data_IF_753117875847
#
_entry.id   IF_753117875847
#
_cell.length_a   1.000
_cell.length_b   1.000
_cell.length_c   1.000
_cell.angle_alpha   90.00
_cell.angle_beta   90.00
_cell.angle_gamma   90.00
#
_symmetry.space_group_name_H-M   'P 1'
#
loop_
_entity.id
_entity.type
_entity.pdbx_description
1 polymer ?
#
# COMPACT_ATOMS: atom_id res chain seq x y z
N UNK A 1 -16.23 -9.18 -35.20
CA UNK A 1 -15.21 -10.16 -34.82
C UNK A 1 -13.92 -9.53 -34.30
N UNK A 2 -13.98 -9.05 -33.23
CA UNK A 2 -12.37 -8.43 -32.99
C UNK A 2 -11.86 -9.86 -32.59
N UNK A 3 -10.70 -10.05 -33.06
CA UNK A 3 -9.75 -10.95 -32.72
C UNK A 3 -8.96 -10.49 -32.12
N UNK A 4 -9.51 -10.81 -30.21
CA UNK A 4 -8.09 -11.11 -29.62
C UNK A 4 -7.18 -11.68 -29.40
N UNK A 5 -6.35 -11.65 -30.81
CA UNK A 5 -5.19 -12.19 -30.70
C UNK A 5 -3.99 -11.70 -29.40
N UNK A 6 -4.19 -13.09 -28.48
CA UNK A 6 -3.34 -12.74 -27.60
C UNK A 6 -1.83 -12.58 -27.91
N UNK A 7 -0.97 -11.98 -27.81
CA UNK A 7 0.14 -11.70 -28.24
C UNK A 7 1.07 -12.07 -27.39
N UNK A 8 2.65 -12.36 -27.57
CA UNK A 8 3.55 -12.16 -26.49
C UNK A 8 3.86 -10.59 -25.79
N UNK A 9 3.82 -10.34 -26.98
CA UNK A 9 3.89 -8.53 -26.50
C UNK A 9 3.43 -7.59 -25.22
N UNK A 10 2.08 -8.46 -25.65
CA UNK A 10 0.78 -7.56 -24.40
C UNK A 10 1.11 -8.41 -23.23
N UNK A 11 1.49 -9.65 -23.07
CA UNK A 11 1.59 -10.74 -21.78
C UNK A 11 2.91 -10.32 -21.17
N UNK A 12 3.91 -9.44 -21.78
CA UNK A 12 5.18 -8.91 -21.55
C UNK A 12 5.07 -7.77 -21.20
N UNK A 13 4.24 -6.71 -21.57
CA UNK A 13 4.19 -5.48 -21.16
C UNK A 13 3.15 -5.68 -20.02
N UNK A 14 2.01 -6.64 -19.56
CA UNK A 14 1.21 -6.83 -19.03
C UNK A 14 2.24 -7.67 -17.40
N UNK A 15 2.99 -8.29 -17.71
CA UNK A 15 3.80 -8.95 -16.80
C UNK A 15 4.48 -7.80 -16.28
N UNK A 16 5.11 -6.96 -16.95
CA UNK A 16 6.06 -5.75 -16.74
C UNK A 16 5.41 -4.52 -15.70
N UNK A 17 4.36 -4.62 -16.05
CA UNK A 17 2.89 -3.69 -14.85
C UNK A 17 2.96 -4.39 -13.71
N UNK A 18 2.60 -5.63 -13.33
CA UNK A 18 2.60 -6.60 -12.25
C UNK A 18 4.01 -5.79 -11.33
N UNK A 19 4.77 -5.42 -11.75
CA UNK A 19 6.54 -5.84 -11.17
C UNK A 19 6.84 -4.13 -10.76
N UNK A 20 6.05 -3.27 -11.08
CA UNK A 20 6.49 -2.05 -11.15
C UNK A 20 5.77 -1.44 -10.10
N UNK A 21 6.98 -0.65 -9.28
CA UNK A 21 6.54 0.49 -7.41
C UNK A 21 5.24 1.34 -8.23
N UNK A 22 4.63 1.47 -7.01
CA UNK A 22 3.36 2.34 -6.82
C UNK A 22 3.96 3.86 -6.41
N UNK A 23 4.22 4.78 -7.32
CA UNK A 23 4.71 5.75 -7.29
C UNK A 23 3.89 6.93 -6.57
N UNK A 24 3.92 7.56 -5.12
CA UNK A 24 3.65 8.82 -4.78
C UNK A 24 4.16 9.89 -4.32
N UNK A 25 3.87 10.92 -5.09
CA UNK A 25 4.61 12.25 -4.99
C UNK A 25 3.98 12.84 -3.71
N UNK A 26 4.97 13.48 -2.66
CA UNK A 26 4.90 14.16 -1.57
C UNK A 26 4.54 15.49 -1.68
N UNK A 27 4.03 15.86 -0.68
CA UNK A 27 4.07 17.58 -0.50
C UNK A 27 5.40 18.59 -0.59
N UNK A 28 6.62 17.68 -0.13
CA UNK A 28 7.97 18.34 -0.48
C UNK A 28 8.15 18.28 -1.82
N UNK A 29 7.66 17.42 -2.95
CA UNK A 29 7.91 17.42 -4.18
C UNK A 29 8.98 16.25 -4.85
N UNK A 30 9.27 15.14 -3.47
CA UNK A 30 9.81 14.09 -3.72
C UNK A 30 8.35 12.89 -4.07
N UNK A 31 9.42 12.22 -4.81
CA UNK A 31 8.60 10.67 -4.76
C UNK A 31 9.02 9.52 -3.80
N UNK A 32 7.81 8.90 -3.66
CA UNK A 32 8.25 8.16 -2.85
C UNK A 32 7.81 6.52 -3.31
N UNK A 33 8.26 5.53 -3.45
CA UNK A 33 8.01 4.08 -4.24
C UNK A 33 7.21 3.35 -3.46
N UNK A 34 6.07 2.86 -3.39
CA UNK A 34 6.29 1.28 -2.57
C UNK A 34 6.34 0.07 -3.54
N UNK A 35 7.06 -0.61 -3.16
CA UNK A 35 7.07 -2.01 -4.01
C UNK A 35 6.00 -2.61 -4.32
N UNK A 36 5.93 -3.30 -5.25
CA UNK A 36 5.13 -4.45 -5.29
C UNK A 36 5.14 -5.43 -4.83
N UNK A 37 4.12 -6.25 -3.94
CA UNK A 37 4.22 -7.19 -3.69
C UNK A 37 4.85 -8.69 -4.16
N UNK A 38 4.94 -8.55 -5.27
CA UNK A 38 5.77 -9.80 -6.45
C UNK A 38 7.44 -9.70 -5.97
N UNK A 39 8.15 -8.18 -5.53
CA UNK A 39 8.96 -7.72 -5.11
C UNK A 39 9.46 -8.12 -4.04
N UNK A 40 8.26 -7.72 -3.21
CA UNK A 40 8.86 -8.03 -1.46
C UNK A 40 9.55 -9.26 -1.34
N UNK A 41 10.42 -9.29 0.00
CA UNK A 41 11.20 -10.32 0.68
C UNK A 41 10.43 -10.84 1.40
N UNK A 42 10.44 -12.28 1.44
CA UNK A 42 9.52 -13.61 2.09
C UNK A 42 9.45 -12.93 3.36
N UNK A 43 10.22 -12.11 4.42
CA UNK A 43 9.98 -11.46 5.55
C UNK A 43 9.19 -10.42 5.59
N UNK A 44 9.17 -8.87 4.50
CA UNK A 44 8.07 -8.14 4.08
C UNK A 44 7.20 -8.81 3.58
N UNK A 45 6.95 -9.64 2.97
CA UNK A 45 5.64 -10.34 2.52
C UNK A 45 4.88 -10.70 3.72
N UNK A 46 5.25 -11.52 4.27
CA UNK A 46 4.82 -12.03 5.93
C UNK A 46 4.50 -10.96 7.10
N UNK A 47 5.62 -9.57 6.93
CA UNK A 47 4.76 -8.65 7.49
C UNK A 47 3.73 -8.05 7.23
N UNK A 48 3.64 -7.60 5.86
CA UNK A 48 2.31 -7.20 5.12
C UNK A 48 1.17 -7.80 5.54
N UNK A 49 1.10 -9.46 5.69
CA UNK A 49 -0.04 -10.07 5.33
C UNK A 49 -0.61 -10.35 6.79
N UNK A 50 0.41 -10.35 7.97
CA UNK A 50 0.17 -10.22 9.05
C UNK A 50 -0.72 -9.37 9.79
N UNK A 51 -0.05 -8.18 9.39
CA UNK A 51 -0.71 -6.52 9.70
C UNK A 51 -1.92 -6.22 9.10
N UNK A 52 -1.83 -6.74 7.43
CA UNK A 52 -3.54 -6.86 7.09
C UNK A 52 -4.23 -7.70 7.54
N UNK A 53 -4.32 -8.87 8.16
CA UNK A 53 -4.68 -9.45 8.88
C UNK A 53 -5.33 -9.09 10.83
N UNK A 54 -4.18 -8.19 11.07
CA UNK A 54 -4.76 -7.81 12.10
C UNK A 54 -5.12 -6.40 12.20
N UNK A 55 -5.23 -5.82 11.24
CA UNK A 55 -6.58 -4.68 10.62
C UNK A 55 -7.70 -5.44 10.37
N UNK A 56 -8.04 -6.27 9.65
CA UNK A 56 -9.22 -7.09 9.63
C UNK A 56 -9.93 -7.24 10.65
N UNK A 57 -9.28 -7.84 11.47
CA UNK A 57 -9.41 -8.07 13.25
C UNK A 57 -9.69 -6.57 13.47
N UNK A 58 -9.94 -5.59 13.80
CA UNK A 58 -9.85 -4.52 14.15
C UNK A 58 -11.61 -4.46 14.54
N UNK A 59 -11.62 -3.67 15.55
CA UNK A 59 -13.07 -3.15 15.66
C UNK A 59 -12.77 -1.98 15.14
N UNK A 60 -13.77 -1.45 14.15
CA UNK A 60 -13.76 -0.61 13.09
C UNK A 60 -14.59 0.70 13.73
N UNK A 61 -15.61 0.45 14.70
CA UNK A 61 -16.13 1.37 15.87
C UNK A 61 -15.97 1.88 17.02
N UNK A 62 -14.46 1.05 17.39
CA UNK A 62 -13.72 1.57 18.31
C UNK A 62 -12.64 2.90 17.87
N UNK A 63 -13.49 4.37 17.82
CA UNK A 63 -12.73 5.61 17.23
C UNK A 63 -12.09 6.26 18.51
N UNK A 64 -12.29 5.88 19.64
CA UNK A 64 -11.02 5.63 20.85
C UNK A 64 -9.75 6.27 20.27
N UNK A 65 -8.78 7.02 21.18
CA UNK A 65 -7.50 7.32 20.74
C UNK A 65 -6.52 6.27 20.58
N UNK A 66 -6.67 5.24 21.75
CA UNK A 66 -5.91 3.88 21.54
C UNK A 66 -6.64 2.99 20.11
N UNK A 67 -7.18 2.98 19.79
CA UNK A 67 -8.10 2.37 18.27
C UNK A 67 -7.43 2.90 17.61
N UNK A 68 -7.68 4.13 17.51
CA UNK A 68 -7.06 5.21 16.21
C UNK A 68 -5.49 4.69 16.34
N UNK A 69 -4.81 4.87 17.48
CA UNK A 69 -3.00 4.85 17.17
C UNK A 69 -2.80 3.61 16.86
N UNK A 70 -3.48 2.09 17.06
CA UNK A 70 -3.19 1.24 16.93
C UNK A 70 -3.40 0.76 15.41
N UNK A 71 -4.47 1.50 14.88
CA UNK A 71 -4.26 1.70 13.28
C UNK A 71 -3.55 2.18 12.71
N UNK A 72 -2.72 2.98 13.06
CA UNK A 72 -1.53 4.12 12.62
C UNK A 72 -0.93 3.18 13.13
N UNK A 73 -0.26 2.93 14.10
CA UNK A 73 0.95 1.72 14.11
C UNK A 73 0.81 1.10 12.79
N UNK A 74 0.01 -0.05 12.86
CA UNK A 74 -0.04 -1.31 11.76
C UNK A 74 -0.03 -0.98 10.29
N UNK A 75 -0.65 -0.01 9.70
CA UNK A 75 -0.42 0.82 8.58
C UNK A 75 1.16 1.44 8.25
N UNK A 76 2.01 1.66 9.79
CA UNK A 76 3.00 2.41 9.90
C UNK A 76 3.97 0.84 9.21
N UNK A 77 3.91 -0.10 10.25
CA UNK A 77 4.77 -1.44 9.85
C UNK A 77 4.68 -1.74 8.46
N UNK A 78 3.30 -1.37 7.84
CA UNK A 78 3.21 -1.81 6.41
C UNK A 78 3.93 -1.20 5.00
N UNK A 79 4.02 0.17 5.88
CA UNK A 79 4.71 0.97 4.51
C UNK A 79 6.50 0.99 4.89
N UNK A 80 6.75 1.06 6.31
CA UNK A 80 8.19 0.16 7.12
C UNK A 80 8.54 -0.69 5.92
N UNK A 81 7.53 -1.52 5.57
CA UNK A 81 8.22 -3.14 4.81
C UNK A 81 8.08 -2.71 3.41
N UNK A 82 7.36 -2.17 3.13
CA UNK A 82 6.85 -1.81 1.38
C UNK A 82 7.66 -0.25 0.95
N UNK A 83 7.80 1.14 1.64
CA UNK A 83 8.62 1.85 1.02
C UNK A 83 9.87 1.92 0.93
N UNK A 84 10.19 2.67 -0.02
CA UNK A 84 11.27 3.39 -0.30
C UNK A 84 11.92 4.05 0.72
N UNK A 85 11.50 5.16 1.09
CA UNK A 85 11.49 6.37 2.42
C UNK A 85 9.99 5.98 3.35
N UNK A 86 9.86 5.12 4.10
CA UNK A 86 8.86 5.11 5.13
C UNK A 86 8.71 6.20 6.00
N UNK A 87 9.84 7.08 6.40
CA UNK A 87 9.32 8.04 7.11
C UNK A 87 9.18 9.47 6.70
N UNK A 88 9.39 9.45 5.59
CA UNK A 88 9.07 10.70 4.10
C UNK A 88 7.73 10.16 4.38
N UNK A 89 7.38 9.36 3.88
CA UNK A 89 5.73 9.14 3.49
C UNK A 89 5.32 9.48 4.64
N UNK A 90 5.07 9.11 5.73
CA UNK A 90 4.78 8.32 7.26
C UNK A 90 4.36 10.23 7.54
N UNK A 91 5.70 11.03 7.59
CA UNK A 91 5.70 12.28 7.81
C UNK A 91 4.87 13.34 6.91
N UNK A 92 4.80 12.65 5.93
CA UNK A 92 3.83 13.29 4.67
C UNK A 92 1.91 13.50 4.65
N UNK A 93 2.14 11.48 5.31
CA UNK A 93 0.42 11.33 6.02
C UNK A 93 0.29 12.25 7.05
N UNK A 94 1.04 12.44 8.55
CA UNK A 94 0.78 12.68 9.41
C UNK A 94 -0.64 14.08 9.77
N UNK A 95 -1.09 14.31 9.98
CA UNK A 95 -2.28 15.11 10.47
C UNK A 95 -2.40 15.26 12.19
N UNK A 96 -2.44 16.69 12.66
CA UNK A 96 -3.13 16.79 13.98
C UNK A 96 -4.86 15.86 14.46
N UNK A 97 -5.23 15.98 13.41
CA UNK A 97 -6.17 15.20 13.30
C UNK A 97 -5.88 13.87 13.20
N UNK A 98 -6.87 13.11 14.15
CA UNK A 98 -6.26 11.16 14.04
C UNK A 98 -6.97 10.66 13.21
N UNK A 99 -8.11 11.03 12.92
CA UNK A 99 -9.37 10.47 12.34
C UNK A 99 -8.58 10.82 10.86
N UNK A 100 -8.30 12.14 10.37
CA UNK A 100 -7.96 12.59 9.38
C UNK A 100 -6.51 11.46 8.69
N UNK A 101 -5.68 11.55 9.95
CA UNK A 101 -4.34 10.55 9.31
C UNK A 101 -4.86 9.33 9.53
N UNK A 102 -5.69 8.32 10.41
CA UNK A 102 -5.97 7.01 10.23
C UNK A 102 -6.78 7.21 8.24
N UNK A 103 -7.53 7.91 7.83
CA UNK A 103 -8.07 7.94 6.81
C UNK A 103 -7.07 8.01 5.54
N UNK A 104 -5.90 9.23 5.85
CA UNK A 104 -5.67 9.15 4.62
C UNK A 104 -4.63 8.06 4.45
N UNK A 105 -3.68 7.42 5.29
CA UNK A 105 -3.27 6.03 5.18
C UNK A 105 -3.98 4.70 4.89
N UNK A 106 -4.90 4.98 5.11
CA UNK A 106 -6.01 3.77 4.79
C UNK A 106 -6.22 3.95 3.27
N UNK A 107 -6.12 5.12 2.46
CA UNK A 107 -6.34 5.11 1.70
C UNK A 107 -5.31 5.14 0.51
N UNK A 108 -4.40 5.35 1.38
CA UNK A 108 -2.74 5.09 0.63
C UNK A 108 -2.54 3.93 0.45
N UNK A 109 -3.13 2.97 1.31
CA UNK A 109 -2.74 1.70 1.51
C UNK A 109 -3.66 1.14 0.72
N UNK A 110 -4.67 1.11 0.69
CA UNK A 110 -6.07 0.52 -0.60
C UNK A 110 -5.90 0.60 -1.77
N UNK A 111 -5.30 2.06 -2.00
CA UNK A 111 -4.55 2.16 -3.53
C UNK A 111 -3.47 1.48 -3.86
N UNK A 112 -2.88 0.83 -3.23
CA UNK A 112 -1.18 -0.03 -3.64
C UNK A 112 -2.14 -1.30 -3.75
N UNK A 113 -2.67 -1.43 -2.32
CA UNK A 113 -3.53 -3.09 -2.51
C UNK A 113 -4.34 -3.24 -4.00
N UNK A 114 -4.42 -2.27 -4.32
CA UNK A 114 -5.61 -2.32 -5.42
C UNK A 114 -4.88 -2.48 -6.92
N UNK A 115 -3.63 -1.75 -7.08
CA UNK A 115 -2.38 -1.47 -7.66
C UNK A 115 -1.69 -3.34 -7.99
N UNK A 116 -1.56 -3.58 -6.85
CA UNK A 116 -0.90 -4.83 -6.74
C UNK A 116 -1.87 -5.86 -7.07
N UNK A 117 -3.28 -5.47 -6.82
CA UNK A 117 -4.43 -7.25 -6.90
C UNK A 117 -4.74 -6.53 -8.81
N UNK A 118 -4.94 -5.38 -9.22
CA UNK A 118 -5.10 -5.64 -10.11
C UNK A 118 -4.52 -5.87 -11.81
N UNK A 119 -2.91 -6.49 -10.99
CA UNK A 119 -2.08 -7.51 -11.58
C UNK A 119 -2.70 -8.53 -12.24
N UNK A 120 -3.60 -9.47 -11.13
CA UNK A 120 -3.96 -10.61 -11.15
C UNK A 120 -5.25 -10.95 -11.95
N UNK A 121 -5.66 -9.61 -12.76
CA UNK A 121 -7.28 -10.08 -13.73
C UNK A 121 -7.16 -10.39 -14.76
#
# INVERSE_FOLDING_TARGET
MTNNVFTLQALREETKKQFEPFAIKLSDGSQCELKSTLRLSKEDRKTVKDSIDALSKMDYEDDSPEGLDKVVEIISKIFYAVADKPAKLLSDLHDDDKHIQVALMTKVLNAWIEDTEAGEA
#
